data_IF_608629612466
#
_entry.id   IF_608629612466
#
_cell.length_a   1.000
_cell.length_b   1.000
_cell.length_c   1.000
_cell.angle_alpha   90.00
_cell.angle_beta   90.00
_cell.angle_gamma   90.00
#
_symmetry.space_group_name_H-M   'P 1'
#
loop_
_entity.id
_entity.type
_entity.pdbx_description
1 polymer ?
#
# COMPACT_ATOMS: atom_id res chain seq x y z
N UNK A 1 36.98 17.87 -53.01
CA UNK A 1 38.25 16.84 -52.64
C UNK A 1 37.78 16.40 -51.52
N UNK A 2 38.03 14.41 -52.00
CA UNK A 2 37.25 13.79 -51.08
C UNK A 2 38.89 13.66 -49.99
N UNK A 3 39.00 13.79 -48.70
CA UNK A 3 39.56 13.73 -48.12
C UNK A 3 40.49 12.78 -47.46
N UNK A 4 41.97 12.34 -47.81
CA UNK A 4 42.65 11.20 -48.22
C UNK A 4 42.36 10.41 -47.16
N UNK A 5 42.28 9.25 -47.23
CA UNK A 5 42.55 7.83 -46.58
C UNK A 5 43.03 7.98 -44.98
N UNK A 6 44.25 8.25 -44.96
CA UNK A 6 45.00 8.55 -44.21
C UNK A 6 44.58 9.49 -42.92
N UNK A 7 44.11 10.44 -43.14
CA UNK A 7 43.40 11.88 -42.89
C UNK A 7 42.20 11.35 -41.90
N UNK A 8 41.44 10.78 -42.93
CA UNK A 8 39.88 9.96 -42.08
C UNK A 8 40.34 8.96 -40.76
N UNK A 9 41.86 8.50 -40.71
CA UNK A 9 42.02 7.16 -39.78
C UNK A 9 42.62 8.66 -39.06
N UNK A 10 43.52 9.32 -38.70
CA UNK A 10 43.46 9.97 -37.68
C UNK A 10 42.28 10.84 -36.86
N UNK A 11 41.36 11.07 -37.72
CA UNK A 11 39.95 11.72 -37.57
C UNK A 11 39.43 10.79 -36.37
N UNK A 12 39.22 9.49 -36.90
CA UNK A 12 38.57 8.47 -36.07
C UNK A 12 39.22 8.03 -35.10
N UNK A 13 40.85 7.65 -34.95
CA UNK A 13 41.59 7.86 -33.98
C UNK A 13 41.92 8.97 -32.67
N UNK A 14 41.34 10.30 -33.22
CA UNK A 14 41.26 11.30 -32.44
C UNK A 14 40.16 11.13 -32.04
N UNK A 15 38.84 10.98 -32.53
CA UNK A 15 37.15 10.86 -32.18
C UNK A 15 37.31 9.65 -31.32
N UNK A 16 37.91 8.49 -31.31
CA UNK A 16 38.01 7.36 -30.43
C UNK A 16 38.78 7.50 -29.10
N UNK A 17 39.70 8.33 -29.31
CA UNK A 17 40.27 8.94 -28.05
C UNK A 17 39.59 9.61 -27.31
N UNK A 18 39.09 10.59 -27.93
CA UNK A 18 38.25 11.40 -27.25
C UNK A 18 36.92 10.57 -26.24
N UNK A 19 36.48 9.94 -26.88
CA UNK A 19 35.26 9.23 -26.22
C UNK A 19 35.59 8.22 -25.67
N UNK A 20 36.61 7.49 -25.64
CA UNK A 20 37.35 7.10 -24.04
C UNK A 20 37.63 7.95 -22.98
N UNK A 21 38.59 9.27 -23.36
CA UNK A 21 38.61 9.96 -22.44
C UNK A 21 37.39 10.47 -21.81
N UNK A 22 36.46 10.34 -22.26
CA UNK A 22 34.37 11.47 -22.25
C UNK A 22 34.00 9.98 -21.04
N UNK A 23 34.38 8.60 -21.67
CA UNK A 23 33.80 7.22 -20.94
C UNK A 23 34.99 7.59 -19.73
N UNK A 24 36.40 7.11 -19.89
CA UNK A 24 37.03 7.79 -18.71
C UNK A 24 36.35 8.66 -16.82
N UNK A 25 36.21 9.78 -18.02
CA UNK A 25 35.47 10.73 -17.12
C UNK A 25 34.18 10.85 -16.06
N UNK A 26 33.26 10.20 -17.50
CA UNK A 26 32.18 9.35 -16.52
C UNK A 26 32.68 8.11 -15.61
N UNK A 27 32.91 7.69 -15.99
CA UNK A 27 33.51 6.93 -14.86
C UNK A 27 34.01 6.96 -13.54
N UNK A 28 35.03 7.71 -13.75
CA UNK A 28 35.36 8.48 -12.68
C UNK A 28 34.42 8.89 -11.97
N UNK A 29 33.39 10.10 -12.49
CA UNK A 29 32.44 10.59 -12.07
C UNK A 29 30.91 10.01 -11.34
N UNK A 30 30.74 8.60 -11.69
CA UNK A 30 30.06 7.60 -11.09
C UNK A 30 30.84 7.09 -9.64
N UNK A 31 32.01 7.09 -10.01
CA UNK A 31 32.62 6.26 -8.81
C UNK A 31 32.84 7.29 -7.77
N UNK A 32 32.89 8.50 -8.19
CA UNK A 32 32.50 9.78 -7.12
C UNK A 32 31.14 9.91 -6.25
N UNK A 33 30.54 9.76 -7.51
CA UNK A 33 29.15 10.15 -7.27
C UNK A 33 28.32 8.58 -6.12
N UNK A 34 29.15 7.39 -6.65
CA UNK A 34 28.61 5.78 -5.51
C UNK A 34 29.47 6.49 -4.40
N UNK A 35 30.95 6.79 -3.98
CA UNK A 35 31.26 7.15 -2.68
C UNK A 35 30.71 8.63 -2.12
N UNK A 36 30.26 9.40 -2.73
CA UNK A 36 29.41 10.21 -1.97
C UNK A 36 27.81 9.68 -1.68
N UNK A 37 27.31 8.19 -1.84
CA UNK A 37 26.23 8.09 -1.57
C UNK A 37 26.47 6.94 -0.87
N UNK A 38 27.71 6.76 -0.03
CA UNK A 38 28.04 5.28 1.06
C UNK A 38 27.54 4.09 -0.01
N UNK A 39 27.61 3.81 -0.82
CA UNK A 39 27.21 1.97 -1.06
C UNK A 39 28.10 1.20 -1.49
N UNK A 40 28.61 1.15 -0.31
CA UNK A 40 29.27 -0.53 -0.44
C UNK A 40 28.51 -1.27 -0.18
N UNK A 41 28.24 -2.01 -1.42
CA UNK A 41 27.32 -3.72 -1.47
C UNK A 41 28.17 -4.47 -0.40
N UNK A 42 29.43 -4.29 -0.29
CA UNK A 42 29.71 -5.41 1.00
C UNK A 42 29.33 -4.99 2.93
N UNK A 43 29.00 -4.13 3.02
CA UNK A 43 28.26 -3.43 4.14
C UNK A 43 26.97 -4.22 4.13
N UNK A 44 26.26 -5.07 3.32
CA UNK A 44 25.11 -5.40 3.67
C UNK A 44 24.92 -6.87 4.94
N UNK A 45 26.23 -7.27 4.51
CA UNK A 45 26.26 -7.96 6.12
C UNK A 45 26.24 -8.13 7.31
N UNK A 46 26.48 -7.01 7.73
CA UNK A 46 26.71 -6.54 8.99
C UNK A 46 25.74 -6.15 9.93
N UNK A 47 24.64 -7.11 9.79
CA UNK A 47 23.16 -6.88 10.45
C UNK A 47 22.82 -5.45 10.85
N UNK A 48 23.02 -4.30 10.86
CA UNK A 48 23.34 -2.99 11.13
C UNK A 48 22.86 -2.10 10.04
N UNK A 49 21.49 -2.24 9.76
CA UNK A 49 20.68 -1.58 8.23
C UNK A 49 20.96 0.34 8.64
N UNK A 50 20.30 0.56 9.62
CA UNK A 50 20.52 1.57 10.15
C UNK A 50 22.12 2.34 10.09
N UNK A 51 23.07 1.45 10.63
CA UNK A 51 24.56 1.93 10.13
C UNK A 51 24.62 2.21 8.30
N UNK A 52 24.13 1.47 7.50
CA UNK A 52 24.09 1.61 5.92
C UNK A 52 23.54 2.26 5.82
N UNK A 53 22.17 2.70 5.90
CA UNK A 53 20.98 3.88 5.60
C UNK A 53 20.70 4.64 7.20
N UNK A 54 21.69 6.08 7.19
CA UNK A 54 21.61 6.85 8.25
C UNK A 54 19.53 7.57 8.17
N UNK A 55 19.64 7.59 6.68
CA UNK A 55 17.63 8.52 6.43
C UNK A 55 16.81 7.34 7.45
N UNK A 56 17.40 5.95 7.95
CA UNK A 56 15.74 4.71 8.74
C UNK A 56 15.79 5.63 9.91
N UNK A 57 17.21 6.42 10.85
CA UNK A 57 16.77 6.98 11.98
C UNK A 57 15.88 8.15 11.89
N UNK A 58 15.22 8.37 10.61
CA UNK A 58 14.23 9.36 10.57
C UNK A 58 13.21 8.79 10.34
N UNK A 59 12.94 7.23 10.60
CA UNK A 59 11.81 6.30 10.28
C UNK A 59 11.23 5.73 11.18
N UNK A 60 9.92 5.05 11.34
CA UNK A 60 9.34 4.13 12.51
C UNK A 60 8.41 5.03 13.41
N UNK A 61 7.49 4.16 14.25
CA UNK A 61 6.85 4.85 15.30
C UNK A 61 7.57 5.68 16.13
N UNK A 62 8.78 5.51 16.49
CA UNK A 62 9.45 6.30 17.17
C UNK A 62 11.18 6.66 16.93
N UNK A 63 11.10 7.35 15.54
CA UNK A 63 12.25 8.05 14.93
C UNK A 63 13.34 8.70 15.79
N UNK A 64 14.58 8.34 15.54
CA UNK A 64 15.48 8.70 16.23
C UNK A 64 16.20 10.24 16.21
N UNK A 65 15.49 10.47 15.02
CA UNK A 65 15.57 12.18 14.29
C UNK A 65 14.66 12.41 13.34
N UNK A 66 14.22 13.67 14.03
CA UNK A 66 12.50 14.62 13.54
C UNK A 66 13.06 14.82 11.96
N UNK A 67 12.01 14.52 11.34
CA UNK A 67 12.15 14.97 9.78
C UNK A 67 12.16 15.91 9.48
N UNK A 68 11.19 16.94 10.47
CA UNK A 68 11.81 18.70 9.80
C UNK A 68 12.88 19.27 10.38
N UNK A 69 13.45 18.35 10.70
CA UNK A 69 15.55 18.83 10.85
C UNK A 69 16.51 18.84 9.16
N UNK A 70 15.86 18.19 8.57
CA UNK A 70 16.05 18.25 7.44
C UNK A 70 16.19 19.48 6.45
N UNK A 71 17.10 19.72 5.80
CA UNK A 71 17.63 21.10 5.39
C UNK A 71 16.50 20.98 3.86
N UNK A 72 15.52 21.90 3.03
CA UNK A 72 14.80 21.99 2.00
C UNK A 72 15.66 21.23 0.51
N UNK A 73 16.89 21.81 0.73
CA UNK A 73 17.57 21.78 -0.22
C UNK A 73 18.42 20.17 -0.28
N UNK A 74 18.43 19.32 0.86
CA UNK A 74 18.62 17.93 1.00
C UNK A 74 17.68 17.00 1.10
N UNK A 75 16.09 17.34 0.84
CA UNK A 75 15.19 16.53 0.50
C UNK A 75 15.42 15.36 -0.13
N UNK A 76 15.91 16.09 -1.54
CA UNK A 76 15.94 15.11 -2.80
C UNK A 76 16.59 14.10 -2.76
N UNK A 77 18.03 14.56 -1.60
CA UNK A 77 18.98 13.27 -1.43
C UNK A 77 18.31 12.71 -0.84
N UNK A 78 17.71 12.59 0.33
CA UNK A 78 17.09 11.95 1.44
C UNK A 78 15.89 11.00 0.85
N UNK A 79 15.21 12.16 -0.11
CA UNK A 79 14.20 10.57 -0.68
C UNK A 79 14.93 9.57 -1.39
N UNK A 80 15.93 9.58 -2.31
CA UNK A 80 16.61 9.26 -2.76
C UNK A 80 17.23 8.12 -1.91
N UNK A 81 17.53 8.59 -1.14
CA UNK A 81 18.57 7.38 -0.15
C UNK A 81 17.19 6.71 0.58
N UNK A 82 15.83 6.71 0.76
CA UNK A 82 15.00 6.15 1.30
C UNK A 82 14.30 5.25 0.60
N UNK A 83 14.28 5.24 -1.23
CA UNK A 83 14.21 4.95 -2.49
C UNK A 83 15.00 3.53 -2.16
N UNK A 84 16.45 3.88 -2.17
CA UNK A 84 17.73 2.93 -2.09
C UNK A 84 17.36 2.05 -1.02
N UNK A 85 17.32 2.74 0.19
CA UNK A 85 17.18 1.82 1.45
C UNK A 85 15.95 1.33 1.04
N UNK A 86 14.86 0.95 0.79
CA UNK A 86 13.13 0.36 0.59
C UNK A 86 13.66 -0.68 -0.33
N UNK A 87 14.26 -0.66 -1.61
CA UNK A 87 14.66 -1.52 -2.39
C UNK A 87 15.29 -2.64 -1.68
N UNK A 88 16.79 -1.77 -1.03
CA UNK A 88 17.77 -3.36 -0.26
C UNK A 88 16.88 -3.98 1.13
N UNK A 89 16.51 -3.35 1.33
CA UNK A 89 15.68 -3.83 2.78
C UNK A 89 14.16 -4.89 1.86
N UNK A 90 13.61 -4.72 0.89
CA UNK A 90 13.11 -5.32 0.04
C UNK A 90 13.35 -6.79 -0.54
N UNK A 91 14.76 -6.51 -0.85
CA UNK A 91 15.32 -7.58 -1.46
C UNK A 91 16.22 -8.39 -0.24
N UNK A 92 16.30 -8.08 0.51
CA UNK A 92 16.94 -8.76 1.93
C UNK A 92 15.83 -9.87 2.42
N UNK A 93 14.53 -8.95 2.60
CA UNK A 93 13.11 -9.56 3.12
C UNK A 93 12.97 -10.97 1.98
N UNK A 94 12.85 -10.45 1.22
CA UNK A 94 12.64 -11.70 0.18
C UNK A 94 13.92 -13.52 0.42
N UNK A 95 15.16 -13.06 0.24
CA UNK A 95 15.92 -13.85 0.57
C UNK A 95 15.71 -14.27 2.03
N UNK A 96 15.77 -13.85 2.78
CA UNK A 96 15.22 -14.16 4.27
C UNK A 96 13.95 -15.36 4.28
N UNK A 97 12.97 -14.52 3.58
CA UNK A 97 11.58 -15.38 2.76
C UNK A 97 11.87 -16.86 2.39
N UNK A 98 12.77 -16.76 1.28
CA UNK A 98 13.43 -18.00 0.77
C UNK A 98 14.01 -18.95 1.52
N UNK A 99 15.04 -18.12 2.59
CA UNK A 99 15.37 -19.02 3.95
C UNK A 99 14.62 -19.44 4.89
N UNK A 100 13.91 -19.24 4.99
CA UNK A 100 12.67 -19.87 5.91
C UNK A 100 12.10 -20.52 5.09
N UNK A 101 11.83 -20.53 4.25
CA UNK A 101 10.80 -21.53 3.09
C UNK A 101 11.76 -22.87 3.02
N UNK A 102 13.09 -22.60 2.79
CA UNK A 102 14.03 -23.81 2.81
C UNK A 102 14.34 -24.36 4.03
N UNK A 103 14.35 -23.83 5.27
CA UNK A 103 14.44 -24.42 6.51
C UNK A 103 13.09 -24.91 7.11
N UNK A 104 12.39 -24.77 6.86
CA UNK A 104 10.55 -25.18 7.00
C UNK A 104 10.70 -26.26 5.75
N UNK A 105 10.86 -26.56 4.95
CA UNK A 105 11.02 -27.66 4.16
C UNK A 105 12.13 -28.85 4.54
N UNK A 106 13.51 -28.11 5.24
CA UNK A 106 14.64 -29.16 5.97
C UNK A 106 13.72 -30.01 7.01
N UNK A 107 12.96 -29.24 8.13
CA UNK A 107 12.46 -29.52 9.02
C UNK A 107 11.20 -30.09 8.79
N UNK A 108 10.44 -29.79 8.11
CA UNK A 108 9.22 -31.24 7.79
C UNK A 108 10.02 -31.99 7.33
N UNK A 109 11.37 -32.16 6.02
CA UNK A 109 12.37 -33.50 6.23
C UNK A 109 12.90 -34.36 7.41
N UNK A 110 13.09 -33.89 8.05
CA UNK A 110 13.32 -34.37 9.31
C UNK A 110 12.72 -34.92 10.02
N UNK A 111 11.69 -33.96 10.13
CA UNK A 111 10.39 -34.63 10.82
C UNK A 111 9.77 -35.91 10.33
N UNK A 112 9.65 -36.22 8.92
CA UNK A 112 9.24 -37.34 8.56
C UNK A 112 10.22 -38.30 8.93
N UNK A 113 12.12 -37.77 8.63
CA UNK A 113 12.72 -39.13 9.08
C UNK A 113 12.60 -39.34 10.55
N UNK A 114 12.41 -38.46 11.38
CA UNK A 114 12.24 -38.83 13.35
C UNK A 114 11.61 -39.58 13.39
N UNK A 115 10.33 -39.41 12.39
CA UNK A 115 9.01 -40.51 12.08
C UNK A 115 9.19 -41.21 11.86
N UNK A 116 9.87 -41.73 10.93
CA UNK A 116 10.39 -43.31 10.52
C UNK A 116 11.42 -43.68 11.59
N UNK A 117 12.79 -43.03 12.14
CA UNK A 117 13.33 -43.80 13.03
C UNK A 117 12.30 -44.13 14.33
N UNK A 118 11.54 -43.57 14.65
CA UNK A 118 10.39 -43.74 15.67
C UNK A 118 9.79 -45.30 15.44
N UNK A 119 9.18 -45.33 14.35
CA UNK A 119 8.62 -46.28 13.70
C UNK A 119 9.27 -47.73 13.50
N UNK A 120 10.61 -47.52 12.92
CA UNK A 120 11.61 -48.52 12.90
C UNK A 120 12.17 -48.83 14.60
N UNK A 121 12.66 -47.66 15.71
CA UNK A 121 12.74 -48.06 16.93
C UNK A 121 11.57 -49.07 17.45
N UNK A 122 10.52 -49.07 17.36
CA UNK A 122 9.03 -49.66 18.10
C UNK A 122 9.22 -51.21 17.00
N UNK A 123 9.61 -50.79 15.98
CA UNK A 123 9.73 -52.32 15.14
C UNK A 123 10.47 -52.65 15.76
N UNK A 124 11.64 -52.55 15.71
CA UNK A 124 12.70 -52.92 16.70
C UNK A 124 12.53 -53.42 18.07
N UNK A 125 11.93 -53.03 19.00
CA UNK A 125 11.34 -53.17 20.62
C UNK A 125 10.56 -54.06 20.78
N UNK A 126 9.70 -54.37 19.66
CA UNK A 126 8.33 -55.31 19.11
C UNK A 126 9.15 -56.91 18.93
N UNK A 127 10.17 -56.56 17.77
CA UNK A 127 11.52 -57.62 17.83
C UNK A 127 11.89 -58.27 18.71
N UNK A 128 12.45 -57.28 19.56
CA UNK A 128 13.64 -57.79 20.52
C UNK A 128 12.88 -58.22 21.77
N UNK A 129 12.18 -57.08 21.84
CA UNK A 129 11.30 -57.82 24.02
C UNK A 129 12.00 -56.23 24.42
N UNK A 130 13.36 -55.32 23.96
CA UNK A 130 13.59 -54.41 24.85
C UNK A 130 13.92 -53.05 24.53
N UNK A 131 12.62 -52.66 25.37
CA UNK A 131 11.99 -51.60 25.68
C UNK A 131 13.75 -50.13 25.32
N UNK A 132 13.74 -49.52 24.50
CA UNK A 132 14.84 -48.54 24.22
C UNK A 132 13.76 -47.14 25.23
N UNK A 133 14.91 -46.91 26.71
CA UNK A 133 14.80 -46.02 27.29
C UNK A 133 14.40 -44.55 26.29
N UNK A 134 13.73 -43.57 27.23
CA UNK A 134 13.90 -42.12 26.49
C UNK A 134 15.19 -41.63 26.88
N UNK A 135 15.55 -41.12 25.82
CA UNK A 135 17.18 -39.91 26.20
C UNK A 135 17.10 -39.11 27.02
N UNK A 136 15.87 -38.99 28.08
CA UNK A 136 16.17 -38.00 29.40
C UNK A 136 16.61 -38.64 30.46
N UNK A 137 16.88 -40.39 30.01
CA UNK A 137 17.36 -40.57 31.46
C UNK A 137 19.04 -41.04 30.97
N UNK A 138 19.46 -41.05 29.59
CA UNK A 138 20.82 -40.89 29.41
C UNK A 138 22.00 -39.98 29.19
N UNK A 139 21.69 -39.51 29.43
CA UNK A 139 22.74 -38.04 29.17
C UNK A 139 22.74 -37.23 30.97
N UNK A 140 23.40 -38.06 31.66
CA UNK A 140 23.86 -37.31 32.67
C UNK A 140 24.73 -35.93 32.63
N UNK A 141 24.40 -34.95 32.56
CA UNK A 141 24.85 -33.50 32.46
C UNK A 141 26.37 -33.33 32.75
N UNK A 142 27.17 -33.68 31.92
CA UNK A 142 28.31 -33.82 31.78
C UNK A 142 28.74 -32.28 31.02
N UNK A 143 28.65 -30.77 31.99
CA UNK A 143 29.17 -29.92 30.92
C UNK A 143 30.31 -29.69 30.51
N UNK A 144 30.53 -30.06 29.36
CA UNK A 144 31.69 -29.78 28.54
C UNK A 144 32.15 -28.00 28.70
N UNK A 145 32.45 -27.64 29.67
CA UNK A 145 32.98 -26.47 29.86
C UNK A 145 34.57 -26.30 29.78
N UNK A 146 35.27 -26.23 28.06
CA UNK A 146 36.52 -25.49 27.53
C UNK A 146 36.94 -25.16 28.83
N UNK A 147 38.20 -25.48 29.08
CA UNK A 147 39.42 -25.02 29.72
C UNK A 147 39.72 -24.01 28.57
N UNK A 148 39.16 -22.94 28.55
CA UNK A 148 40.47 -21.73 28.06
C UNK A 148 40.59 -20.56 29.67
N UNK A 149 41.87 -20.99 29.71
CA UNK A 149 42.47 -20.32 30.75
C UNK A 149 42.55 -18.90 30.21
N UNK A 150 42.11 -17.77 30.50
CA UNK A 150 42.31 -16.59 30.21
C UNK A 150 42.02 -15.71 31.77
N UNK A 151 43.03 -15.93 32.34
CA UNK A 151 42.46 -14.73 33.87
C UNK A 151 41.10 -13.59 33.30
N UNK A 152 39.99 -14.03 33.59
CA UNK A 152 38.83 -13.10 33.39
C UNK A 152 38.69 -12.07 34.38
N UNK A 153 38.47 -10.72 34.47
CA UNK A 153 38.85 -9.98 35.40
C UNK A 153 37.11 -9.62 36.13
N UNK A 154 36.91 -9.79 37.20
CA UNK A 154 35.69 -10.03 38.11
C UNK A 154 34.63 -8.91 38.00
N UNK A 155 34.89 -7.68 37.06
CA UNK A 155 34.25 -7.44 36.24
C UNK A 155 33.60 -7.63 35.51
N UNK A 156 34.46 -8.42 34.08
CA UNK A 156 34.00 -9.74 33.20
C UNK A 156 32.87 -10.36 33.53
N UNK A 157 33.24 -10.64 34.04
CA UNK A 157 32.51 -11.80 35.01
C UNK A 157 30.97 -11.24 35.34
N UNK A 158 31.00 -10.13 36.22
CA UNK A 158 29.53 -9.54 36.63
C UNK A 158 28.84 -9.09 35.32
N UNK A 159 29.70 -8.93 34.22
CA UNK A 159 28.95 -8.32 33.26
C UNK A 159 28.01 -9.59 32.45
N UNK A 160 29.22 -10.43 32.34
CA UNK A 160 28.91 -11.72 31.75
C UNK A 160 27.21 -12.27 32.03
N UNK A 161 27.39 -12.22 33.44
CA UNK A 161 26.37 -12.85 34.25
C UNK A 161 25.00 -11.91 34.74
N UNK A 162 25.23 -10.55 34.01
CA UNK A 162 24.02 -9.73 33.89
C UNK A 162 23.16 -9.82 32.07
N UNK A 163 24.26 -10.18 31.49
CA UNK A 163 24.03 -10.53 30.24
C UNK A 163 23.19 -11.87 30.11
N UNK A 164 23.55 -13.09 30.61
CA UNK A 164 23.24 -14.42 31.02
C UNK A 164 21.50 -14.35 31.36
N UNK A 165 21.80 -13.25 32.72
CA UNK A 165 20.29 -13.20 32.93
C UNK A 165 19.15 -12.67 32.35
N UNK A 166 19.77 -11.66 32.13
CA UNK A 166 18.90 -10.44 30.32
C UNK A 166 18.54 -11.97 29.42
N UNK A 167 19.26 -12.79 28.83
CA UNK A 167 18.89 -13.50 27.87
C UNK A 167 18.21 -14.91 28.28
N UNK A 168 18.45 -15.45 29.76
CA UNK A 168 17.27 -16.17 30.29
C UNK A 168 16.05 -15.37 30.50
N UNK A 169 15.75 -14.17 30.56
CA UNK A 169 14.72 -13.40 30.83
C UNK A 169 13.56 -13.63 29.10
N UNK A 170 14.56 -13.11 28.44
CA UNK A 170 13.90 -13.26 26.89
C UNK A 170 13.87 -14.24 26.44
N UNK A 171 14.12 -15.74 26.88
CA UNK A 171 13.93 -16.79 26.72
C UNK A 171 13.03 -17.10 27.62
N UNK A 172 12.45 -16.63 28.58
CA UNK A 172 11.29 -17.08 29.39
C UNK A 172 10.11 -16.15 28.95
N UNK A 173 10.18 -14.58 28.28
CA UNK A 173 9.17 -14.12 27.40
C UNK A 173 8.98 -14.86 26.18
N UNK A 174 9.50 -15.05 25.22
CA UNK A 174 9.60 -16.19 24.39
C UNK A 174 9.07 -16.83 23.79
N UNK A 175 9.22 -17.80 25.16
CA UNK A 175 8.56 -19.00 25.74
C UNK A 175 7.10 -19.07 26.21
N UNK A 176 6.86 -18.24 26.30
CA UNK A 176 5.20 -17.12 26.96
C UNK A 176 4.43 -17.06 26.13
N UNK A 177 5.15 -16.26 24.66
CA UNK A 177 4.83 -16.02 23.73
C UNK A 177 4.45 -17.32 22.57
N UNK A 178 5.60 -18.14 22.94
CA UNK A 178 4.96 -19.33 22.02
C UNK A 178 3.68 -19.85 22.62
N UNK A 179 3.96 -20.10 23.93
CA UNK A 179 2.90 -20.62 24.57
C UNK A 179 1.25 -20.17 23.96
N UNK A 180 1.36 -18.78 24.01
CA UNK A 180 0.32 -17.96 23.77
C UNK A 180 -0.12 -17.94 22.27
N UNK A 181 0.30 -18.28 21.31
CA UNK A 181 0.54 -18.22 20.09
C UNK A 181 -0.06 -20.03 19.50
N UNK A 182 0.50 -20.79 20.19
CA UNK A 182 -0.18 -22.03 20.55
C UNK A 182 -1.44 -22.64 20.94
N UNK A 183 -1.67 -22.01 21.96
CA UNK A 183 -3.00 -21.73 22.29
C UNK A 183 -3.91 -21.14 21.66
N UNK A 184 -3.36 -19.94 20.51
CA UNK A 184 -4.50 -18.87 20.11
C UNK A 184 -5.05 -20.12 18.64
N UNK A 185 -3.53 -20.84 17.89
CA UNK A 185 -3.71 -21.59 16.79
C UNK A 185 -4.69 -23.13 17.82
N UNK A 186 -4.41 -23.72 18.56
CA UNK A 186 -5.57 -24.57 18.95
C UNK A 186 -6.93 -24.09 19.00
N UNK A 187 -7.26 -22.72 19.93
CA UNK A 187 -8.55 -22.30 19.76
C UNK A 187 -8.73 -21.88 18.81
N UNK A 188 -8.05 -21.39 17.30
CA UNK A 188 -8.47 -20.99 16.18
C UNK A 188 -8.76 -22.25 15.03
N UNK A 189 -8.56 -23.75 15.63
CA UNK A 189 -8.20 -24.87 15.10
C UNK A 189 -9.52 -25.55 15.57
N UNK A 190 -9.83 -25.78 16.77
CA UNK A 190 -11.09 -25.82 17.38
C UNK A 190 -12.34 -25.29 16.89
N UNK A 191 -12.51 -24.15 16.34
CA UNK A 191 -13.19 -22.93 15.97
C UNK A 191 -13.80 -23.47 14.62
N UNK A 192 -12.94 -23.93 14.21
CA UNK A 192 -12.68 -24.42 12.49
C UNK A 192 -13.09 -26.00 12.57
N UNK A 193 -12.87 -26.34 13.65
CA UNK A 193 -13.53 -28.28 13.28
C UNK A 193 -15.25 -27.59 13.42
N UNK A 194 -15.57 -27.10 14.52
CA UNK A 194 -17.11 -26.81 14.96
C UNK A 194 -17.80 -26.40 13.78
N UNK A 195 -16.86 -25.21 12.91
CA UNK A 195 -17.54 -24.83 11.50
C UNK A 195 -18.08 -25.92 10.29
N UNK A 196 -16.85 -26.84 10.08
CA UNK A 196 -17.04 -28.28 9.34
C UNK A 196 -17.89 -29.12 9.85
N UNK A 197 -18.27 -29.52 11.06
CA UNK A 197 -18.93 -30.01 11.90
C UNK A 197 -20.61 -29.42 11.64
N UNK A 198 -21.09 -28.06 11.95
CA UNK A 198 -22.19 -27.62 11.51
C UNK A 198 -22.22 -27.21 9.61
N UNK A 199 -21.31 -27.59 9.12
CA UNK A 199 -21.62 -27.44 7.68
C UNK A 199 -21.84 -29.12 7.02
N UNK A 200 -21.39 -29.60 7.96
CA UNK A 200 -21.76 -31.41 7.82
C UNK A 200 -23.41 -31.55 7.87
N UNK A 201 -23.92 -31.11 9.25
CA UNK A 201 -24.92 -31.02 9.43
C UNK A 201 -25.92 -29.98 8.95
N UNK A 202 -25.89 -28.93 8.03
CA UNK A 202 -26.77 -28.37 7.31
C UNK A 202 -26.46 -29.48 5.69
N UNK A 203 -25.57 -30.00 5.36
CA UNK A 203 -25.71 -30.91 4.60
C UNK A 203 -26.48 -32.32 4.84
N UNK A 204 -26.18 -32.74 5.72
CA UNK A 204 -27.55 -33.70 5.93
C UNK A 204 -28.55 -33.21 6.25
N UNK A 205 -28.83 -31.68 6.31
CA UNK A 205 -30.68 -31.47 6.46
C UNK A 205 -30.93 -31.40 4.98
N UNK A 206 -29.90 -30.63 4.18
CA UNK A 206 -30.31 -30.54 2.78
C UNK A 206 -30.64 -31.88 2.12
N UNK A 207 -29.63 -33.05 2.43
CA UNK A 207 -30.46 -33.91 2.05
C UNK A 207 -31.85 -34.58 2.53
N UNK A 208 -31.65 -34.73 3.48
CA UNK A 208 -33.34 -34.55 3.88
C UNK A 208 -34.09 -34.34 3.36
N UNK A 209 -34.15 -32.76 3.53
CA UNK A 209 -35.24 -31.98 2.86
C UNK A 209 -35.31 -32.31 1.27
N UNK A 210 -34.23 -32.69 0.29
CA UNK A 210 -34.27 -32.81 -1.19
C UNK A 210 -34.95 -34.14 -1.15
N UNK A 211 -35.09 -35.20 -0.50
CA UNK A 211 -35.49 -36.56 -0.39
C UNK A 211 -36.81 -36.22 -0.06
N UNK A 212 -37.85 -35.55 0.86
CA UNK A 212 -38.75 -35.35 0.83
C UNK A 212 -39.69 -34.39 0.06
N UNK A 213 -38.85 -33.88 -1.02
CA UNK A 213 -39.06 -32.92 -1.79
C UNK A 213 -39.40 -33.61 -3.03
N UNK A 214 -38.51 -34.75 -3.38
CA UNK A 214 -38.80 -35.51 -4.42
C UNK A 214 -40.25 -36.54 -3.61
N UNK A 215 -40.25 -36.96 -2.10
CA UNK A 215 -41.43 -37.67 -2.05
C UNK A 215 -42.69 -37.07 -2.47
N UNK A 216 -42.40 -35.93 -1.90
CA UNK A 216 -43.95 -34.58 -2.17
C UNK A 216 -44.10 -34.36 -3.44
N UNK A 217 -43.15 -34.43 -4.73
CA UNK A 217 -43.31 -34.25 -6.24
C UNK A 217 -43.80 -36.07 -6.73
N UNK A 218 -43.59 -36.91 -6.21
CA UNK A 218 -44.20 -38.08 -6.43
C UNK A 218 -45.34 -38.34 -6.00
N UNK A 219 -45.75 -38.24 -4.79
CA UNK A 219 -47.10 -37.73 -4.43
C UNK A 219 -48.17 -37.15 -5.12
N UNK A 220 -48.03 -35.31 -6.01
CA UNK A 220 -47.96 -34.13 -6.39
C UNK A 220 -48.11 -35.48 -7.65
N UNK A 221 -47.38 -36.15 -8.26
CA UNK A 221 -48.04 -36.34 -9.53
C UNK A 221 -48.66 -37.71 -9.90
N UNK A 222 -49.16 -38.41 -8.34
CA UNK A 222 -49.65 -39.59 -8.51
C UNK A 222 -51.14 -38.82 -8.26
N UNK A 223 -51.48 -37.93 -7.63
CA UNK A 223 -52.56 -36.62 -7.66
C UNK A 223 -53.28 -36.30 -8.94
N UNK A 224 -52.15 -35.72 -9.92
CA UNK A 224 -52.09 -35.02 -11.28
C UNK A 224 -53.15 -36.43 -12.02
N UNK A 225 -52.68 -37.62 -11.78
CA UNK A 225 -52.46 -38.73 -12.35
C UNK A 225 -54.36 -39.03 -12.37
N UNK A 226 -54.40 -39.03 -10.86
CA UNK A 226 -55.76 -39.44 -10.14
C UNK A 226 -56.67 -38.70 -10.79
N UNK A 227 -56.51 -36.92 -10.74
CA UNK A 227 -57.23 -35.71 -11.21
C UNK A 227 -57.71 -36.40 -12.91
N UNK A 228 -56.80 -36.79 -13.59
CA UNK A 228 -56.67 -36.37 -14.83
C UNK A 228 -57.69 -38.16 -15.24
N UNK A 229 -57.51 -38.78 -14.30
CA UNK A 229 -58.50 -39.98 -14.37
C UNK A 229 -60.05 -39.55 -13.84
N UNK A 230 -60.16 -38.72 -13.21
CA UNK A 230 -61.14 -38.45 -13.03
C UNK A 230 -62.05 -37.25 -14.07
N UNK A 231 -61.54 -36.59 -14.62
CA UNK A 231 -61.52 -35.59 -15.33
C UNK A 231 -61.71 -36.32 -17.05
N UNK A 232 -61.39 -37.77 -16.89
CA UNK A 232 -61.47 -38.32 -18.40
C UNK A 232 -63.17 -38.95 -18.06
N UNK A 233 -63.33 -39.41 -16.28
CA UNK A 233 -64.47 -40.26 -16.38
C UNK A 233 -65.96 -39.13 -16.18
N UNK A 234 -65.62 -37.41 -15.76
CA UNK A 234 -66.04 -36.48 -16.31
C UNK A 234 -66.47 -36.10 -17.91
N UNK A 235 -65.59 -35.95 -18.35
CA UNK A 235 -65.49 -35.78 -20.29
C UNK A 235 -66.79 -37.21 -20.19
N UNK A 236 -66.35 -38.28 -19.94
CA UNK A 236 -67.02 -39.19 -20.40
C UNK A 236 -68.37 -39.65 -19.92
N UNK A 237 -69.08 -39.13 -19.06
CA UNK A 237 -70.13 -38.85 -18.47
C UNK A 237 -70.83 -37.24 -18.90
N UNK A 238 -70.39 -36.78 -19.40
CA UNK A 238 -70.52 -35.51 -20.14
C UNK A 238 -70.85 -36.02 -21.48
N UNK A 239 -70.32 -36.35 -22.34
CA UNK A 239 -70.56 -37.23 -23.72
C UNK A 239 -72.26 -37.99 -23.50
N UNK A 240 -72.05 -38.60 -22.21
CA UNK A 240 -73.50 -39.54 -22.01
C UNK A 240 -74.96 -38.59 -21.86
N UNK A 241 -74.45 -37.47 -21.03
CA UNK A 241 -75.39 -36.61 -20.85
C UNK A 241 -75.60 -35.74 -22.09
N UNK A 242 -75.00 -35.38 -23.06
CA UNK A 242 -75.37 -34.46 -24.66
C UNK A 242 -76.29 -35.54 -25.27
N UNK A 243 -76.97 -36.78 -24.57
CA UNK A 243 -77.91 -37.59 -25.50
C UNK A 243 -78.76 -37.22 -24.82
N UNK A 244 -79.14 -36.14 -23.56
CA UNK A 244 -80.25 -36.29 -22.58
C UNK A 244 -80.76 -34.81 -22.76
N UNK A 245 -80.58 -33.73 -23.26
CA UNK A 245 -80.34 -32.26 -23.15
C UNK A 245 -81.51 -31.41 -23.81
N UNK A 246 -82.63 -32.24 -23.95
CA UNK A 246 -83.71 -31.77 -25.12
C UNK A 246 -84.86 -30.73 -23.93
N UNK A 247 -84.54 -30.74 -22.67
CA UNK A 247 -85.49 -30.13 -21.67
C UNK A 247 -84.81 -29.18 -20.57
N UNK A 248 -83.86 -28.93 -20.77
CA UNK A 248 -83.33 -28.04 -19.97
C UNK A 248 -83.10 -26.23 -21.00
N UNK A 249 -83.80 -25.78 -21.65
CA UNK A 249 -83.64 -24.42 -22.26
C UNK A 249 -84.35 -23.49 -22.03
N UNK A 250 -85.53 -23.65 -21.23
CA UNK A 250 -85.94 -23.03 -19.93
C UNK A 250 -85.55 -22.16 -18.49
N UNK A 251 -84.11 -22.44 -18.21
CA UNK A 251 -83.63 -21.87 -17.50
C UNK A 251 -81.79 -21.60 -17.62
N UNK A 252 -81.62 -21.08 -18.90
CA UNK A 252 -80.42 -20.89 -19.27
C UNK A 252 -80.64 -19.57 -19.36
N UNK A 253 -81.65 -18.57 -19.22
CA UNK A 253 -81.14 -17.17 -18.84
C UNK A 253 -80.95 -16.99 -17.18
N UNK A 254 -81.21 -16.94 -16.68
CA UNK A 254 -81.10 -17.05 -15.28
C UNK A 254 -79.36 -17.64 -14.96
N UNK A 255 -79.18 -19.14 -15.63
CA UNK A 255 -78.40 -19.70 -15.53
C UNK A 255 -76.46 -18.58 -16.34
N UNK A 256 -77.25 -18.50 -17.55
CA UNK A 256 -76.21 -17.67 -18.10
C UNK A 256 -76.00 -15.96 -17.21
N UNK A 257 -76.63 -15.39 -16.44
CA UNK A 257 -76.75 -14.56 -15.99
C UNK A 257 -76.06 -14.76 -14.71
N UNK A 258 -76.11 -15.51 -14.28
CA UNK A 258 -75.44 -15.92 -12.52
C UNK A 258 -73.81 -16.58 -13.04
N UNK A 259 -74.25 -17.03 -14.47
CA UNK A 259 -72.27 -17.24 -14.79
C UNK A 259 -71.75 -16.24 -15.17
N UNK A 260 -72.29 -14.92 -15.71
CA UNK A 260 -71.59 -14.18 -16.30
C UNK A 260 -71.42 -13.15 -14.99
N UNK A 261 -71.98 -13.12 -13.65
CA UNK A 261 -71.90 -12.59 -13.02
C UNK A 261 -70.41 -13.27 -11.90
N UNK A 262 -70.89 -14.34 -11.81
CA UNK A 262 -69.56 -15.27 -11.35
C UNK A 262 -68.11 -14.62 -11.99
N UNK A 263 -68.52 -15.29 -13.34
CA UNK A 263 -67.36 -14.83 -14.29
C UNK A 263 -66.41 -13.42 -14.30
N UNK A 264 -67.61 -12.57 -14.00
CA UNK A 264 -67.04 -10.89 -13.87
C UNK A 264 -66.47 -11.09 -12.42
N UNK A 265 -67.10 -11.68 -11.31
CA UNK A 265 -66.07 -11.34 -9.46
C UNK A 265 -65.36 -11.98 -9.68
N UNK A 266 -65.24 -13.14 -11.09
CA UNK A 266 -63.81 -14.05 -10.37
C UNK A 266 -62.92 -13.70 -11.62
N UNK A 267 -63.66 -12.63 -12.56
CA UNK A 267 -62.52 -11.98 -12.77
C UNK A 267 -61.68 -11.08 -12.35
N UNK A 268 -62.79 -10.13 -11.80
CA UNK A 268 -62.42 -9.39 -10.97
C UNK A 268 -61.26 -8.76 -10.22
N UNK A 269 -62.02 -10.66 -8.88
CA UNK A 269 -61.13 -11.18 -7.87
C UNK A 269 -59.41 -11.85 -8.51
N UNK A 270 -59.37 -12.07 -9.58
CA UNK A 270 -58.26 -12.86 -10.19
C UNK A 270 -57.49 -11.25 -10.34
N UNK A 271 -58.12 -10.31 -11.02
CA UNK A 271 -57.20 -9.09 -11.66
C UNK A 271 -56.99 -8.45 -10.68
N UNK A 272 -57.53 -8.32 -9.48
CA UNK A 272 -57.29 -7.38 -8.15
C UNK A 272 -56.15 -8.48 -7.58
N UNK A 273 -56.09 -9.76 -7.09
CA UNK A 273 -54.98 -10.79 -7.01
C UNK A 273 -53.85 -10.78 -7.78
N UNK A 274 -53.76 -10.46 -8.90
CA UNK A 274 -52.46 -10.25 -9.83
C UNK A 274 -52.15 -9.06 -9.77
N UNK A 275 -52.86 -7.66 -9.24
CA UNK A 275 -52.32 -6.19 -8.92
C UNK A 275 -51.23 -6.22 -7.98
N UNK A 276 -52.12 -7.37 -6.65
CA UNK A 276 -51.34 -7.68 -5.30
C UNK A 276 -50.29 -8.51 -5.92
N UNK A 277 -49.96 -9.32 -6.15
CA UNK A 277 -49.19 -10.25 -6.30
C UNK A 277 -47.77 -9.57 -7.16
N UNK A 278 -47.84 -9.19 -8.30
CA UNK A 278 -46.96 -8.17 -8.98
C UNK A 278 -46.65 -6.78 -8.10
N UNK A 279 -47.29 -6.50 -7.57
CA UNK A 279 -46.95 -5.16 -6.57
C UNK A 279 -45.82 -5.54 -5.05
N UNK A 280 -46.24 -7.16 -4.81
CA UNK A 280 -45.15 -7.76 -3.69
C UNK A 280 -44.25 -8.39 -4.48
N UNK A 281 -44.15 -8.93 -6.06
CA UNK A 281 -42.83 -9.16 -6.46
C UNK A 281 -42.46 -7.75 -6.84
N UNK A 282 -42.73 -6.60 -6.91
CA UNK A 282 -41.87 -5.51 -7.17
C UNK A 282 -41.47 -5.29 -5.95
N UNK A 283 -42.02 -4.86 -4.95
CA UNK A 283 -41.87 -5.00 -3.74
C UNK A 283 -40.37 -5.49 -3.58
N UNK A 284 -40.67 -6.97 -3.49
CA UNK A 284 -39.58 -7.97 -3.19
C UNK A 284 -38.26 -7.61 -4.04
N UNK A 285 -38.42 -7.08 -5.13
CA UNK A 285 -37.17 -7.14 -6.09
C UNK A 285 -36.64 -5.50 -5.33
N UNK A 286 -37.24 -4.62 -5.06
CA UNK A 286 -36.55 -3.47 -4.41
C UNK A 286 -36.25 -3.70 -2.95
N UNK A 287 -36.63 -4.75 -2.24
CA UNK A 287 -35.92 -5.09 -1.41
C UNK A 287 -34.57 -5.63 -1.18
N UNK A 288 -34.47 -6.55 -1.99
CA UNK A 288 -33.33 -7.09 -2.38
C UNK A 288 -32.22 -6.37 -2.99
N UNK A 289 -32.65 -5.92 -3.94
CA UNK A 289 -31.72 -4.57 -4.40
C UNK A 289 -30.75 -3.68 -3.56
N UNK A 290 -31.84 -3.13 -2.63
CA UNK A 290 -31.48 -2.38 -1.45
C UNK A 290 -30.79 -3.10 -0.17
N UNK A 291 -31.10 -3.87 -0.59
CA UNK A 291 -30.43 -4.87 0.83
C UNK A 291 -28.87 -5.16 0.36
N UNK A 292 -28.99 -5.32 -0.85
CA UNK A 292 -27.81 -5.92 -1.51
C UNK A 292 -26.87 -4.52 -1.29
N UNK A 293 -27.05 -2.79 -1.51
CA UNK A 293 -26.18 -1.61 -1.86
C UNK A 293 -26.34 -1.55 -0.38
N UNK A 294 -26.87 -1.79 1.14
CA UNK A 294 -26.71 -1.30 2.23
C UNK A 294 -25.95 -2.37 2.56
N UNK A 295 -25.41 -4.11 2.23
CA UNK A 295 -24.74 -4.91 2.35
C UNK A 295 -23.24 -4.79 2.19
N UNK A 296 -23.32 -4.13 0.61
CA UNK A 296 -22.13 -3.49 0.26
C UNK A 296 -21.63 -2.14 1.17
N UNK A 297 -22.32 -1.24 0.86
CA UNK A 297 -22.26 -0.08 1.89
C UNK A 297 -21.42 -0.44 3.61
N UNK A 298 -21.86 -1.53 4.41
CA UNK A 298 -21.72 -1.76 5.04
C UNK A 298 -20.74 -2.48 5.37
N UNK A 299 -20.07 -3.16 4.26
CA UNK A 299 -19.01 -4.27 4.00
C UNK A 299 -17.49 -3.27 3.53
N UNK A 300 -17.98 -1.88 2.49
CA UNK A 300 -16.97 -1.13 2.65
C UNK A 300 -16.81 -0.21 3.72
N UNK A 301 -17.60 -0.06 4.48
CA UNK A 301 -17.06 0.69 6.14
C UNK A 301 -17.14 0.02 6.38
N UNK A 302 -16.51 -1.34 6.71
CA UNK A 302 -16.70 -2.48 8.06
C UNK A 302 -17.75 -2.42 8.89
N UNK A 303 -18.70 -1.92 8.70
CA UNK A 303 -20.10 -1.90 10.03
C UNK A 303 -21.20 -2.70 10.06
N UNK A 304 -20.80 -3.79 9.04
CA UNK A 304 -21.65 -5.10 8.67
C UNK A 304 -21.54 -5.54 10.80
N UNK A 305 -20.91 -6.13 11.40
CA UNK A 305 -20.44 -6.43 12.64
C UNK A 305 -21.17 -5.77 13.79
N UNK A 306 -21.56 -4.48 13.75
CA UNK A 306 -21.99 -3.66 14.81
C UNK A 306 -23.17 -3.18 14.32
N UNK A 307 -23.80 -3.50 13.17
CA UNK A 307 -25.05 -3.22 12.65
C UNK A 307 -25.57 -4.45 13.36
N UNK A 308 -24.92 -5.61 12.83
CA UNK A 308 -25.51 -7.05 13.64
C UNK A 308 -25.84 -6.92 14.95
N UNK A 309 -24.75 -6.35 15.65
CA UNK A 309 -24.60 -6.42 17.26
C UNK A 309 -25.80 -5.50 17.55
N UNK A 310 -25.91 -4.45 17.07
CA UNK A 310 -27.03 -3.43 17.17
C UNK A 310 -28.81 -4.09 16.91
N UNK A 311 -28.67 -4.99 15.90
CA UNK A 311 -29.60 -5.77 15.19
C UNK A 311 -30.42 -6.79 16.51
N UNK A 312 -28.99 -7.74 16.75
CA UNK A 312 -29.22 -8.55 17.79
C UNK A 312 -29.68 -8.54 18.69
N UNK A 313 -28.96 -7.09 19.50
CA UNK A 313 -28.70 -6.78 21.22
C UNK A 313 -31.03 -6.30 21.23
N UNK A 314 -31.26 -5.40 19.89
CA UNK A 314 -32.28 -4.78 20.09
C UNK A 314 -33.54 -6.15 19.33
N UNK A 315 -33.34 -6.80 18.96
CA UNK A 315 -34.23 -7.93 18.44
C UNK A 315 -34.97 -8.85 19.63
N UNK A 316 -33.18 -9.55 20.28
CA UNK A 316 -33.66 -10.40 21.76
C UNK A 316 -34.17 -9.44 23.11
N UNK A 317 -34.90 -8.07 22.89
CA UNK A 317 -34.62 -7.38 24.05
C UNK A 317 -36.53 -6.96 23.85
N UNK A 318 -36.54 -6.35 22.71
CA UNK A 318 -37.99 -6.07 21.87
C UNK A 318 -38.85 -6.90 21.47
N UNK A 319 -38.52 -7.64 20.96
CA UNK A 319 -39.37 -8.98 19.99
C UNK A 319 -40.14 -8.21 19.15
N UNK A 320 -39.59 -6.93 18.50
CA UNK A 320 -40.48 -6.00 17.63
C UNK A 320 -40.23 -6.74 16.36
N UNK A 321 -40.54 -7.73 15.77
CA UNK A 321 -40.46 -8.23 14.24
C UNK A 321 -41.90 -7.46 13.87
N UNK A 322 -42.20 -6.37 13.46
CA UNK A 322 -43.11 -5.46 12.77
C UNK A 322 -44.31 -6.64 12.37
N UNK A 323 -45.31 -6.84 13.59
CA UNK A 323 -46.17 -8.00 13.37
C UNK A 323 -47.41 -6.75 12.72
N UNK A 324 -47.23 -7.67 11.23
CA UNK A 324 -48.18 -7.30 10.17
C UNK A 324 -49.76 -7.83 10.86
N UNK A 325 -50.45 -6.24 11.89
CA UNK A 325 -51.32 -6.78 12.75
C UNK A 325 -52.55 -7.12 12.34
N UNK A 326 -52.39 -6.68 10.99
CA UNK A 326 -53.72 -7.66 10.14
C UNK A 326 -53.55 -7.78 8.90
N UNK A 327 -54.47 -8.99 8.52
CA UNK A 327 -53.98 -10.03 7.31
C UNK A 327 -54.91 -9.41 6.08
N UNK A 328 -55.46 -8.52 6.50
CA UNK A 328 -56.21 -7.16 5.39
C UNK A 328 -55.24 -6.34 4.68
N UNK A 329 -53.90 -6.00 5.31
CA UNK A 329 -52.85 -5.43 5.18
C UNK A 329 -52.31 -6.22 4.10
N UNK A 330 -51.95 -7.15 4.21
CA UNK A 330 -51.33 -8.28 3.12
C UNK A 330 -52.20 -8.04 1.61
N UNK A 331 -53.31 -7.49 1.64
CA UNK A 331 -54.16 -6.98 0.17
C UNK A 331 -54.30 -5.81 -0.07
N UNK A 332 -53.66 -5.12 0.55
CA UNK A 332 -53.83 -3.32 0.33
C UNK A 332 -52.12 -3.08 -0.31
N UNK A 333 -52.17 -2.93 -1.77
CA UNK A 333 -51.41 -1.93 -2.98
C UNK A 333 -50.25 -0.79 -2.15
N UNK A 334 -51.21 -0.18 -1.22
CA UNK A 334 -50.80 0.82 -0.87
C UNK A 334 -50.13 0.67 0.53
N UNK A 335 -50.08 -0.40 1.32
CA UNK A 335 -49.51 -0.88 2.09
C UNK A 335 -48.43 -1.80 1.82
N UNK A 336 -48.68 -2.22 1.30
CA UNK A 336 -47.41 -3.76 0.55
C UNK A 336 -46.46 -2.56 -0.07
N UNK A 337 -46.51 -1.33 -0.45
CA UNK A 337 -45.10 -0.42 -0.82
C UNK A 337 -46.00 1.18 -0.39
N UNK A 338 -45.52 1.61 0.81
CA UNK A 338 -45.96 2.38 1.05
C UNK A 338 -44.70 3.49 0.71
N UNK A 339 -45.57 4.35 0.39
CA UNK A 339 -44.51 5.88 -0.21
C UNK A 339 -43.49 6.62 0.64
N UNK A 340 -43.82 6.11 2.09
CA UNK A 340 -42.61 6.90 2.97
C UNK A 340 -42.31 5.11 4.22
N UNK A 341 -40.83 4.78 3.80
CA UNK A 341 -40.21 4.00 4.33
C UNK A 341 -39.92 4.75 6.39
N UNK A 342 -39.99 3.62 7.34
CA UNK A 342 -39.16 3.25 8.34
C UNK A 342 -38.29 3.10 8.50
N UNK A 343 -37.05 3.63 8.95
CA UNK A 343 -35.81 2.76 9.53
C UNK A 343 -35.75 2.79 10.67
N UNK A 344 -35.48 1.21 11.04
CA UNK A 344 -35.25 0.94 12.37
C UNK A 344 -34.13 2.27 13.32
N UNK A 345 -34.99 2.44 14.32
CA UNK A 345 -34.12 3.76 15.17
C UNK A 345 -32.71 3.82 15.63
N UNK A 346 -32.86 2.17 15.78
CA UNK A 346 -31.21 1.84 16.30
C UNK A 346 -29.94 2.22 15.23
N UNK A 347 -30.79 1.75 13.54
CA UNK A 347 -30.25 1.81 12.44
C UNK A 347 -30.16 3.05 11.96
N UNK A 348 -30.69 3.90 12.56
CA UNK A 348 -30.67 5.51 12.13
C UNK A 348 -29.60 6.26 12.96
N UNK A 349 -29.59 5.86 14.16
CA UNK A 349 -28.79 6.11 15.46
C UNK A 349 -27.72 6.03 15.10
N UNK A 350 -26.98 4.88 14.87
CA UNK A 350 -25.99 4.45 14.13
C UNK A 350 -25.54 4.96 13.23
N UNK A 351 -26.43 5.50 12.00
CA UNK A 351 -26.26 6.39 10.67
C UNK A 351 -25.81 7.60 10.78
N UNK A 352 -26.64 8.08 12.08
CA UNK A 352 -26.51 9.58 12.65
C UNK A 352 -24.99 9.67 13.63
N UNK A 353 -24.39 8.47 14.72
CA UNK A 353 -23.22 8.44 14.97
C UNK A 353 -22.19 9.01 14.00
N UNK A 354 -21.94 7.45 13.10
CA UNK A 354 -20.86 7.74 11.76
C UNK A 354 -21.24 8.87 10.83
N UNK A 355 -22.39 9.58 10.67
CA UNK A 355 -22.20 11.31 10.30
C UNK A 355 -21.24 11.85 10.85
N UNK A 356 -21.66 12.15 12.10
CA UNK A 356 -20.76 12.82 12.91
C UNK A 356 -18.88 12.76 13.54
N UNK A 357 -18.86 11.20 13.03
CA UNK A 357 -17.87 11.09 12.84
C UNK A 357 -17.15 11.51 11.62
N UNK A 358 -17.81 11.11 10.45
CA UNK A 358 -17.38 11.45 9.24
C UNK A 358 -17.11 13.20 9.46
N UNK A 359 -17.93 13.78 9.81
CA UNK A 359 -17.95 15.07 9.70
C UNK A 359 -17.02 16.19 10.37
N UNK A 360 -16.43 15.42 11.80
CA UNK A 360 -15.71 15.41 12.47
C UNK A 360 -13.84 15.74 11.76
N UNK A 361 -13.70 14.39 11.22
CA UNK A 361 -12.51 13.73 9.96
C UNK A 361 -12.32 14.84 8.98
N UNK A 362 -13.97 15.29 8.67
CA UNK A 362 -13.43 16.09 7.12
C UNK A 362 -12.78 17.25 8.30
N UNK A 363 -13.66 18.24 8.97
CA UNK A 363 -13.44 19.33 9.43
C UNK A 363 -11.70 18.89 10.55
N UNK A 364 -11.51 18.10 10.56
CA UNK A 364 -10.01 18.15 11.16
C UNK A 364 -8.73 17.98 9.80
N UNK A 365 -9.45 17.37 8.34
CA UNK A 365 -8.79 17.31 7.23
C UNK A 365 -8.76 19.03 6.55
N UNK A 366 -9.90 19.69 6.35
CA UNK A 366 -9.44 20.56 6.75
C UNK A 366 -8.92 21.93 7.23
N UNK A 367 -8.77 21.49 8.48
CA UNK A 367 -7.73 22.62 8.95
C UNK A 367 -6.53 22.38 9.09
N UNK A 368 -6.04 21.11 8.89
CA UNK A 368 -4.82 20.40 8.38
C UNK A 368 -4.54 20.84 6.74
N UNK A 369 -5.48 21.04 6.02
CA UNK A 369 -5.37 22.17 4.48
C UNK A 369 -5.06 23.45 4.86
N UNK A 370 -5.81 23.96 5.49
CA UNK A 370 -5.36 25.17 6.41
C UNK A 370 -4.25 26.01 6.76
N UNK A 371 -3.65 25.03 8.20
CA UNK A 371 -2.20 24.58 8.27
C UNK A 371 -1.37 24.89 7.01
N UNK A 372 -1.12 23.82 5.75
CA UNK A 372 -0.67 23.70 5.08
C UNK A 372 -0.34 24.86 3.80
N UNK A 373 -1.55 25.47 3.62
CA UNK A 373 -1.74 26.66 2.50
C UNK A 373 -0.80 27.77 3.37
N UNK A 374 -1.28 27.78 4.75
CA UNK A 374 -0.25 28.92 5.57
C UNK A 374 1.21 28.89 5.40
N UNK A 375 1.85 27.50 5.49
CA UNK A 375 3.36 27.38 5.14
C UNK A 375 3.08 27.70 4.02
N UNK A 376 2.87 27.28 3.25
CA UNK A 376 3.06 27.30 1.50
C UNK A 376 3.17 28.99 1.32
N UNK A 377 2.01 29.74 1.97
CA UNK A 377 1.87 31.33 1.81
C UNK A 377 3.35 31.78 2.19
N UNK A 378 3.77 31.50 3.94
CA UNK A 378 5.13 31.58 4.40
C UNK A 378 6.50 31.37 3.26
N UNK A 379 6.47 29.88 2.94
CA UNK A 379 7.35 29.39 1.98
C UNK A 379 7.63 30.33 0.63
N UNK A 380 6.53 31.01 0.18
CA UNK A 380 6.39 31.79 -0.57
C UNK A 380 7.02 33.04 -0.34
N UNK A 381 6.62 34.12 0.72
CA UNK A 381 7.02 35.04 0.85
C UNK A 381 8.91 35.37 1.05
N UNK A 382 9.26 33.67 1.91
CA UNK A 382 10.17 33.73 2.01
C UNK A 382 11.56 33.29 1.09
N UNK A 383 10.74 33.19 -0.24
CA UNK A 383 10.97 32.56 -1.37
C UNK A 383 11.52 33.91 -1.80
N UNK A 384 10.22 34.94 -2.18
CA UNK A 384 10.33 36.20 -2.73
C UNK A 384 11.62 37.01 -1.71
N UNK A 385 11.63 37.01 -0.63
CA UNK A 385 12.39 37.67 -0.03
C UNK A 385 14.01 37.67 -0.24
N UNK A 386 14.27 36.40 -0.48
CA UNK A 386 15.45 35.92 -1.04
C UNK A 386 15.90 35.85 -2.14
N UNK A 387 14.89 36.23 -3.11
CA UNK A 387 15.38 36.33 -4.78
C UNK A 387 15.29 37.76 -4.40
N UNK A 388 14.50 39.04 -4.01
CA UNK A 388 14.93 40.39 -3.73
C UNK A 388 16.43 40.04 -2.97
N UNK A 389 16.61 39.79 -1.88
CA UNK A 389 18.32 39.86 -1.47
C UNK A 389 19.15 39.43 -2.60
N UNK A 390 18.96 38.13 -3.49
CA UNK A 390 19.91 37.77 -4.66
C UNK A 390 19.69 38.98 -5.43
N UNK A 391 18.71 39.19 -5.96
CA UNK A 391 18.92 40.68 -7.01
C UNK A 391 19.60 41.98 -6.40
N UNK A 392 19.68 41.95 -5.07
CA UNK A 392 20.18 43.59 -4.79
C UNK A 392 21.86 42.83 -4.64
N UNK A 393 22.16 41.75 -4.20
CA UNK A 393 23.47 41.30 -4.26
C UNK A 393 24.05 41.25 -5.88
N UNK A 394 22.82 41.19 -6.91
CA UNK A 394 24.04 40.79 -8.09
C UNK A 394 24.08 42.75 -8.17
N UNK A 395 23.42 43.33 -8.46
CA UNK A 395 23.17 44.93 -8.49
C UNK A 395 24.40 45.60 -7.99
N UNK A 396 24.58 45.35 -7.09
CA UNK A 396 26.03 45.52 -6.00
C UNK A 396 27.31 45.12 -6.31
N UNK A 397 27.35 43.53 -6.88
CA UNK A 397 28.34 42.91 -8.14
C UNK A 397 28.68 43.76 -9.59
N UNK A 398 27.44 43.74 -10.07
CA UNK A 398 27.53 45.12 -11.04
C UNK A 398 27.91 46.52 -11.62
N UNK A 399 27.58 46.76 -10.11
CA UNK A 399 28.16 48.36 -10.02
C UNK A 399 29.92 48.19 -9.59
N UNK A 400 30.56 46.87 -8.76
CA UNK A 400 31.99 47.17 -8.17
C UNK A 400 32.39 46.64 -9.08
N UNK A 401 32.22 45.77 -10.56
CA UNK A 401 32.75 45.25 -11.55
C UNK A 401 32.60 46.43 -12.66
N UNK A 402 31.41 47.42 -12.81
CA UNK A 402 31.73 48.53 -13.67
C UNK A 402 32.16 49.24 -13.22
N UNK A 403 32.69 50.01 -11.75
CA UNK A 403 33.50 50.72 -11.00
C UNK A 403 34.73 50.47 -11.01
N UNK A 404 34.87 49.19 -10.71
CA UNK A 404 36.47 48.42 -11.66
C UNK A 404 36.83 48.48 -12.83
N UNK A 405 36.21 48.48 -13.57
CA UNK A 405 36.25 48.62 -14.99
C UNK A 405 36.74 49.85 -15.71
N UNK A 406 35.88 51.16 -15.05
CA UNK A 406 36.04 52.95 -14.79
C UNK A 406 38.04 52.93 -14.34
N UNK A 407 37.88 52.19 -12.99
CA UNK A 407 39.76 52.52 -12.97
C UNK A 407 40.34 52.05 -13.63
N UNK A 408 40.41 50.73 -13.90
CA UNK A 408 40.88 50.28 -15.04
C UNK A 408 41.58 50.93 -16.17
N UNK A 409 40.41 51.18 -16.53
CA UNK A 409 40.52 52.41 -17.92
C UNK A 409 41.01 54.04 -17.35
N UNK A 410 41.38 54.14 -16.01
CA UNK A 410 41.48 55.68 -15.87
C UNK A 410 42.84 55.67 -15.84
N UNK A 411 43.60 53.78 -15.05
CA UNK A 411 44.86 54.22 -15.02
C UNK A 411 45.53 53.96 -16.40
N UNK A 412 44.83 52.94 -17.10
CA UNK A 412 44.97 53.04 -18.94
C UNK A 412 45.15 54.33 -19.48
N UNK A 413 44.59 55.11 -19.15
CA UNK A 413 44.65 56.57 -20.12
C UNK A 413 45.75 57.46 -19.18
N UNK A 414 45.78 57.44 -17.99
CA UNK A 414 46.91 57.94 -17.45
C UNK A 414 48.15 57.07 -17.84
N UNK A 415 48.50 56.12 -18.49
CA UNK A 415 49.57 55.24 -18.69
C UNK A 415 50.33 55.58 -20.21
N UNK A 416 48.83 56.30 -21.11
CA UNK A 416 49.26 56.27 -22.20
C UNK A 416 49.55 58.24 -22.03
N UNK A 417 49.41 58.80 -21.71
CA UNK A 417 49.54 60.11 -21.19
C UNK A 417 51.23 60.43 -20.65
N UNK A 418 51.21 59.24 -20.05
CA UNK A 418 52.93 59.24 -19.45
C UNK A 418 53.70 58.81 -20.27
N UNK A 419 53.39 57.92 -21.51
CA UNK A 419 54.13 57.41 -22.38
C UNK A 419 54.57 58.24 -23.38
N UNK A 420 53.26 59.22 -23.97
CA UNK A 420 53.26 60.38 -25.24
C UNK A 420 53.89 61.70 -24.43
N UNK A 421 54.34 61.82 -23.03
CA UNK A 421 55.15 62.54 -22.39
C UNK A 421 56.40 62.47 -22.37
N UNK A 422 56.62 60.79 -22.12
CA UNK A 422 58.37 60.60 -22.08
C UNK A 422 58.78 60.64 -24.39
N UNK A 423 57.81 59.83 -25.08
CA UNK A 423 58.28 60.37 -26.37
C UNK A 423 58.38 61.84 -26.96
N UNK A 424 57.78 62.35 -26.48
CA UNK A 424 58.02 64.49 -26.21
C UNK A 424 59.65 64.90 -26.03
N UNK A 425 59.55 64.17 -24.22
CA UNK A 425 60.78 64.61 -23.70
C UNK A 425 62.31 64.03 -24.74
N UNK A 426 61.77 62.38 -24.96
CA UNK A 426 62.95 61.65 -25.65
C UNK A 426 62.83 62.61 -27.27
N UNK A 427 62.01 63.10 -27.91
CA UNK A 427 62.49 63.69 -29.33
C UNK A 427 63.05 65.11 -28.76
N UNK A 428 62.79 65.98 -28.00
CA UNK A 428 63.39 67.78 -27.61
C UNK A 428 65.14 66.80 -26.68
N UNK A 429 65.48 65.61 -26.16
CA UNK A 429 66.76 65.36 -25.80
C UNK A 429 67.29 64.98 -27.22
N UNK A 430 66.86 63.88 -28.24
CA UNK A 430 67.00 63.79 -29.32
C UNK A 430 67.57 65.00 -30.54
N UNK A 431 66.80 66.27 -30.58
CA UNK A 431 67.06 67.00 -31.11
C UNK A 431 68.49 67.91 -29.94
N UNK A 432 68.11 67.83 -28.67
CA UNK A 432 69.16 68.84 -28.49
C UNK A 432 70.54 67.47 -28.78
N UNK A 433 71.01 66.67 -28.69
CA UNK A 433 72.20 65.91 -29.06
C UNK A 433 72.34 66.31 -30.63
N UNK A 434 71.48 66.13 -31.26
CA UNK A 434 71.54 66.39 -32.52
C UNK A 434 72.42 67.99 -33.32
N UNK A 435 71.74 68.61 -32.13
CA UNK A 435 72.44 70.31 -31.97
C UNK A 435 73.88 70.27 -31.49
N UNK A 436 73.96 69.64 -30.38
CA UNK A 436 75.42 69.56 -29.94
C UNK A 436 76.50 69.00 -30.85
N UNK A 437 76.19 67.78 -31.59
CA UNK A 437 76.42 67.23 -32.51
C UNK A 437 77.28 68.20 -33.52
N UNK A 438 76.31 68.50 -34.13
CA UNK A 438 76.71 69.61 -35.06
C UNK A 438 77.50 71.43 -34.69
N UNK A 439 77.53 71.38 -33.42
CA UNK A 439 78.34 72.23 -32.53
C UNK A 439 79.95 71.87 -32.66
N UNK A 440 79.99 70.34 -32.42
CA UNK A 440 80.98 69.67 -31.98
C UNK A 440 82.03 69.51 -33.79
N UNK A 441 81.00 69.40 -34.65
CA UNK A 441 81.68 69.30 -35.99
C UNK A 441 82.04 70.51 -36.31
N UNK A 442 81.46 71.59 -36.26
CA UNK A 442 81.84 72.89 -36.32
C UNK A 442 82.91 73.80 -35.37
N UNK A 443 82.98 73.36 -34.81
CA UNK A 443 84.63 73.56 -33.38
C UNK A 443 86.24 73.00 -34.43
N UNK A 444 86.86 74.10 -34.85
CA UNK A 444 87.74 73.63 -35.34
C UNK A 444 88.75 73.13 -34.27
N UNK A 445 89.54 71.94 -34.43
CA UNK A 445 89.86 71.16 -33.42
C UNK A 445 91.55 71.92 -33.61
N UNK A 446 91.44 73.39 -32.53
CA UNK A 446 93.51 73.52 -32.33
C UNK A 446 94.22 72.66 -31.84
N UNK A 447 94.60 72.37 -32.78
CA UNK A 447 95.94 71.21 -32.47
C UNK A 447 97.46 72.83 -31.36
N UNK A 448 97.04 72.41 -30.45
CA UNK A 448 97.87 73.05 -29.43
C UNK A 448 99.18 72.25 -29.78
N UNK A 449 100.06 72.66 -30.11
CA UNK A 449 101.42 72.82 -30.11
C UNK A 449 101.98 73.21 -28.68
N UNK A 450 102.62 72.84 -28.07
CA UNK A 450 103.17 73.00 -26.83
C UNK A 450 104.11 72.17 -26.41
N UNK A 451 105.58 72.16 -26.21
CA UNK A 451 106.78 71.60 -26.29
C UNK A 451 106.54 71.57 -24.62
N UNK A 452 106.95 69.96 -24.31
CA UNK A 452 108.45 69.91 -23.72
C UNK A 452 108.23 68.23 -23.26
#
# INVERSE_FOLDING_TARGET
MRPNKVERKRELEFAVALRQKELEELRHRRTQLEQGLCLSHDALDANDLSAIFPVLEYCGPKPRRDLRTIPIAHVGSVLMQFELAFKAISEHNQTLLHEVKELNRRIKAEGKNCAKVQENTKELEDTTGVKAKSQEEANGRNSLLFQNNTDVSLQELTSRKALIAKEIRTGQLLIKKKEESLLEMANTSRQRQELRDEINALNNDIRVIDRDLKCEKEALLALVAEHDDVDARLCKLMATRESTALIANTSQEGIAEIRSEISGTVAESRQRQERVIKTQNYRIEQLEHRLECIEKALQNNHLSRAVDAALSGTWASKGELMTLCNEEDMYDADKINPTQERCHPAIYNLFVTEKDRLSRSIGLLDLVGDEKEAVIVALRCKAEALSEECQDAIEELDQVTSDAAYEEEAQRLKAIEYVEEQRLRYADLFLEKSKLKSLTLSTPRKLNGGRK
#
